data_IF_408080181048
#
_entry.id   IF_408080181048
#
_cell.length_a   1.000
_cell.length_b   1.000
_cell.length_c   1.000
_cell.angle_alpha   90.00
_cell.angle_beta   90.00
_cell.angle_gamma   90.00
#
_symmetry.space_group_name_H-M   'P 1'
#
loop_
_entity.id
_entity.type
_entity.pdbx_description
1 polymer ?
#
# COMPACT_ATOMS: atom_id res chain seq x y z
N UNK A 1 -24.42 -0.98 26.37
CA UNK A 1 -23.86 -2.36 25.31
C UNK A 1 -23.51 -1.78 23.82
N UNK A 2 -24.76 -0.96 23.32
CA UNK A 2 -25.37 -0.85 22.26
C UNK A 2 -23.52 -0.12 21.67
N UNK A 3 -22.67 0.60 22.37
CA UNK A 3 -21.63 1.22 21.78
C UNK A 3 -20.28 0.29 21.73
N UNK A 4 -20.19 -0.15 22.60
CA UNK A 4 -18.98 -1.52 23.09
C UNK A 4 -19.21 -2.73 21.69
N UNK A 5 -20.82 -2.77 21.25
CA UNK A 5 -20.31 -3.94 20.48
C UNK A 5 -20.30 -2.91 18.85
N UNK A 6 -20.61 -1.63 18.76
CA UNK A 6 -20.24 -1.19 17.28
C UNK A 6 -18.85 -0.61 17.42
N UNK A 7 -17.72 -0.76 18.87
CA UNK A 7 -16.50 -0.50 18.44
C UNK A 7 -15.84 -1.29 18.15
N UNK A 8 -16.38 -3.01 18.82
CA UNK A 8 -15.44 -4.39 18.10
C UNK A 8 -16.05 -4.71 16.96
N UNK A 9 -17.01 -4.29 16.50
CA UNK A 9 -17.29 -4.23 14.72
C UNK A 9 -16.31 -3.06 14.30
N UNK A 10 -15.66 -2.25 14.26
CA UNK A 10 -14.73 -1.44 13.85
C UNK A 10 -13.65 -1.66 13.90
N UNK A 11 -12.87 -2.14 14.92
CA UNK A 11 -12.17 -2.70 15.12
C UNK A 11 -11.91 -4.13 14.40
N UNK A 12 -12.98 -5.19 14.30
CA UNK A 12 -12.41 -6.41 14.16
C UNK A 12 -12.74 -5.70 11.99
N UNK A 13 -13.32 -4.74 11.65
CA UNK A 13 -13.64 -4.29 10.27
C UNK A 13 -12.15 -3.97 9.54
N UNK A 14 -11.74 -2.91 10.74
CA UNK A 14 -10.11 -2.59 10.13
C UNK A 14 -8.86 -3.99 10.47
N UNK A 15 -8.85 -4.80 11.12
CA UNK A 15 -7.89 -5.60 11.09
C UNK A 15 -8.29 -6.80 9.82
N UNK A 16 -9.88 -6.86 9.41
CA UNK A 16 -9.97 -7.70 8.25
C UNK A 16 -9.37 -6.90 7.09
N UNK A 17 -9.25 -5.70 7.20
CA UNK A 17 -8.68 -4.51 6.20
C UNK A 17 -7.33 -4.84 6.05
N UNK A 18 -6.35 -5.07 6.84
CA UNK A 18 -5.20 -5.11 6.99
C UNK A 18 -4.70 -6.44 6.22
N UNK A 19 -6.00 -7.57 6.59
CA UNK A 19 -5.34 -9.38 6.40
C UNK A 19 -5.72 -8.75 4.76
N UNK A 20 -6.79 -8.49 4.20
CA UNK A 20 -7.08 -8.36 2.54
C UNK A 20 -6.13 -7.79 2.02
N UNK A 21 -5.20 -6.40 2.84
CA UNK A 21 -4.39 -5.82 2.20
C UNK A 21 -2.78 -6.42 1.98
N UNK A 22 -2.74 -7.44 3.16
CA UNK A 22 -1.54 -8.19 3.58
C UNK A 22 -1.54 -9.34 2.24
N UNK A 23 -2.59 -9.51 1.96
CA UNK A 23 -2.79 -10.78 1.15
C UNK A 23 -2.17 -10.19 -0.57
N UNK A 24 -2.70 -8.83 -0.76
CA UNK A 24 -2.23 -8.60 -2.47
C UNK A 24 -0.91 -8.53 -2.96
N UNK A 25 -0.14 -8.30 -2.12
CA UNK A 25 1.43 -8.26 -2.61
C UNK A 25 1.77 -10.20 -2.90
N UNK A 26 1.28 -10.70 -2.22
CA UNK A 26 1.44 -12.44 -2.35
C UNK A 26 0.81 -12.88 -3.37
N UNK A 27 -0.61 -12.83 -3.68
CA UNK A 27 -0.79 -12.67 -4.70
C UNK A 27 -0.39 -12.51 -6.09
N UNK A 28 -0.54 -11.16 -6.26
CA UNK A 28 0.53 -10.27 -7.52
C UNK A 28 1.86 -11.36 -7.52
N UNK A 29 2.59 -11.97 -6.75
CA UNK A 29 3.83 -12.11 -6.86
C UNK A 29 3.18 -13.70 -7.54
N UNK A 30 2.52 -14.64 -6.63
CA UNK A 30 2.06 -15.80 -7.33
C UNK A 30 1.48 -15.83 -8.79
N UNK A 31 1.22 -14.46 -9.40
CA UNK A 31 0.48 -14.68 -11.01
C UNK A 31 1.52 -14.31 -11.32
N UNK A 32 2.73 -13.54 -10.92
CA UNK A 32 3.78 -13.46 -11.44
C UNK A 32 5.10 -14.50 -12.17
N UNK A 33 4.83 -15.57 -11.06
CA UNK A 33 5.48 -16.91 -10.73
C UNK A 33 4.77 -18.17 -12.10
N UNK A 34 3.55 -17.53 -12.35
CA UNK A 34 2.49 -18.45 -12.65
C UNK A 34 2.73 -17.97 -14.89
N UNK A 35 3.95 -17.32 -14.53
CA UNK A 35 3.88 -16.40 -16.12
C UNK A 35 3.32 -15.32 -16.88
N UNK A 36 2.30 -14.77 -15.70
CA UNK A 36 1.57 -13.25 -16.07
C UNK A 36 2.82 -12.31 -16.04
N UNK A 37 2.75 -11.07 -17.10
CA UNK A 37 3.90 -10.29 -17.09
C UNK A 37 3.19 -9.53 -15.80
N UNK A 38 4.13 -8.62 -15.65
CA UNK A 38 3.82 -6.77 -14.90
C UNK A 38 2.89 -6.61 -15.09
N UNK A 39 2.82 -6.33 -16.60
CA UNK A 39 1.98 -5.10 -17.35
C UNK A 39 0.42 -5.95 -16.45
N UNK A 40 0.08 -7.31 -17.12
CA UNK A 40 -0.89 -7.77 -17.10
C UNK A 40 -1.26 -7.74 -15.26
N UNK A 41 -0.07 -8.06 -14.60
CA UNK A 41 -1.12 -7.66 -12.83
C UNK A 41 -1.10 -6.30 -12.41
N UNK A 42 -0.51 -4.95 -13.10
CA UNK A 42 -0.76 -3.73 -13.04
C UNK A 42 -2.43 -3.51 -13.50
N UNK A 43 -2.36 -4.40 -14.64
CA UNK A 43 -3.81 -3.57 -15.58
C UNK A 43 -4.88 -4.18 -14.94
N UNK A 44 -4.73 -5.45 -14.23
CA UNK A 44 -5.65 -6.13 -13.30
C UNK A 44 -6.56 -5.86 -12.52
N UNK A 45 -5.22 -5.64 -11.56
CA UNK A 45 -5.36 -4.76 -10.39
C UNK A 45 -6.22 -3.64 -10.38
N UNK A 46 -6.07 -2.83 -11.20
CA UNK A 46 -6.82 -1.22 -11.36
C UNK A 46 -8.14 -2.03 -11.94
N UNK A 47 -8.04 -2.51 -13.28
CA UNK A 47 -9.34 -2.54 -13.63
C UNK A 47 -10.11 -3.37 -13.16
N UNK A 48 -9.73 -4.70 -12.25
CA UNK A 48 -10.93 -5.36 -11.22
C UNK A 48 -11.12 -4.24 -9.72
N UNK A 49 -10.51 -3.62 -9.97
CA UNK A 49 -10.48 -2.37 -8.62
C UNK A 49 -11.33 -1.57 -8.86
N UNK A 50 -11.50 -0.97 -10.59
CA UNK A 50 -12.05 -0.12 -10.71
C UNK A 50 -13.93 -0.46 -10.99
N UNK A 51 -13.89 -1.86 -11.55
CA UNK A 51 -15.11 -2.31 -11.81
C UNK A 51 -15.83 -2.67 -10.95
N UNK A 52 -15.25 -3.01 -9.44
CA UNK A 52 -15.65 -3.64 -8.23
C UNK A 52 -16.48 -2.11 -7.69
N UNK A 53 -15.83 -0.72 -8.03
CA UNK A 53 -16.27 0.30 -7.21
C UNK A 53 -17.36 0.70 -7.79
N UNK A 54 -17.72 0.41 -9.30
CA UNK A 54 -19.10 0.81 -10.20
C UNK A 54 -20.02 0.74 -9.27
N UNK A 55 -20.29 -0.85 -8.70
CA UNK A 55 -21.72 -0.99 -7.85
C UNK A 55 -22.19 0.02 -6.67
N UNK A 56 -20.74 0.01 -6.04
CA UNK A 56 -20.56 0.93 -5.10
C UNK A 56 -21.04 2.40 -4.83
N UNK A 57 -20.33 2.72 -6.02
CA UNK A 57 -20.60 4.20 -6.87
C UNK A 57 -22.17 4.44 -7.22
N UNK A 58 -22.72 3.52 -7.20
CA UNK A 58 -24.14 3.74 -7.71
C UNK A 58 -24.86 3.28 -6.18
N UNK A 59 -25.01 2.34 -6.26
CA UNK A 59 -25.26 2.66 -4.37
C UNK A 59 -25.37 3.21 -3.56
N UNK A 60 -24.67 3.83 -3.63
CA UNK A 60 -24.38 5.33 -2.61
C UNK A 60 -24.25 6.59 -3.38
N UNK A 61 -24.76 6.15 -4.56
CA UNK A 61 -25.57 7.75 -5.59
C UNK A 61 -24.33 8.46 -5.48
N UNK A 62 -23.17 8.42 -5.38
CA UNK A 62 -22.06 9.05 -5.31
C UNK A 62 -21.98 10.30 -6.66
N UNK A 63 -21.50 10.86 -6.84
CA UNK A 63 -21.32 11.97 -7.76
C UNK A 63 -20.13 11.98 -8.16
N UNK A 64 -19.83 11.74 -9.26
CA UNK A 64 -18.50 11.30 -10.20
C UNK A 64 -17.72 12.33 -10.46
N UNK A 65 -18.61 13.60 -10.78
CA UNK A 65 -17.62 14.80 -11.55
C UNK A 65 -16.84 15.37 -10.53
N UNK A 66 -15.97 16.00 -10.75
CA UNK A 66 -14.82 15.86 -10.19
C UNK A 66 -14.55 17.88 -10.47
N UNK A 67 -14.57 18.86 -9.74
CA UNK A 67 -14.34 20.31 -10.06
C UNK A 67 -13.26 20.27 -10.68
N UNK A 68 -13.29 21.11 -11.68
CA UNK A 68 -11.94 21.47 -12.51
C UNK A 68 -10.62 21.78 -12.02
N UNK A 69 -10.40 22.37 -10.74
CA UNK A 69 -9.57 22.92 -9.68
C UNK A 69 -8.80 21.73 -9.28
N UNK A 70 -9.48 20.57 -9.50
CA UNK A 70 -8.67 19.39 -8.32
C UNK A 70 -8.44 18.24 -9.79
N UNK A 71 -9.05 18.49 -10.80
CA UNK A 71 -8.58 17.49 -11.96
C UNK A 71 -7.26 17.36 -12.16
N UNK A 72 -5.89 18.01 -12.06
CA UNK A 72 -4.69 18.50 -12.52
C UNK A 72 -4.46 17.57 -11.39
N UNK A 73 -4.09 17.89 -9.91
CA UNK A 73 -3.88 17.30 -8.87
C UNK A 73 -4.07 15.96 -8.86
N UNK A 74 -5.65 15.46 -8.85
CA UNK A 74 -6.27 14.09 -9.29
C UNK A 74 -5.04 12.85 -10.40
N UNK A 75 -5.30 13.80 -11.50
CA UNK A 75 -4.45 13.31 -12.83
C UNK A 75 -2.89 12.29 -11.85
N UNK A 76 -2.25 13.69 -11.67
CA UNK A 76 -1.14 13.71 -11.06
C UNK A 76 -0.86 12.49 -9.96
N UNK A 77 -1.58 12.86 -9.05
CA UNK A 77 -1.97 11.58 -7.81
C UNK A 77 -2.35 10.04 -8.72
N UNK A 78 -2.93 10.07 -9.81
CA UNK A 78 -2.81 8.64 -10.05
C UNK A 78 -1.86 8.13 -11.00
N UNK A 79 -1.26 9.30 -11.75
CA UNK A 79 -0.03 8.95 -12.22
C UNK A 79 0.89 8.09 -11.60
N UNK A 80 0.72 8.90 -10.17
CA UNK A 80 1.74 7.77 -8.70
C UNK A 80 1.61 6.58 -8.52
N UNK A 81 0.24 6.62 -8.35
CA UNK A 81 -0.28 5.30 -7.97
C UNK A 81 -0.34 4.67 -9.13
N UNK A 82 -0.42 4.59 -10.15
CA UNK A 82 0.28 3.36 -11.03
C UNK A 82 2.15 3.29 -11.05
N UNK A 83 2.34 4.46 -11.34
CA UNK A 83 4.27 3.92 -10.92
C UNK A 83 4.16 3.13 -9.36
N UNK A 84 3.89 4.00 -8.42
CA UNK A 84 3.90 3.20 -7.17
C UNK A 84 3.28 1.60 -7.32
N UNK A 85 2.24 1.38 -7.92
CA UNK A 85 2.25 -0.02 -7.89
C UNK A 85 3.00 -1.28 -8.86
N UNK A 86 3.65 -0.31 -9.99
CA UNK A 86 3.97 -1.08 -10.99
C UNK A 86 5.27 -1.28 -10.27
N UNK A 87 6.19 -0.22 -9.72
CA UNK A 87 7.32 -0.33 -8.90
C UNK A 87 7.37 -1.09 -7.62
N UNK A 88 6.11 -1.39 -7.03
CA UNK A 88 6.28 -2.32 -5.82
C UNK A 88 5.95 -4.15 -6.74
N UNK A 89 5.24 -4.52 -7.19
CA UNK A 89 5.34 -5.50 -7.62
C UNK A 89 6.32 -5.68 -8.83
N UNK A 90 7.43 -5.06 -9.42
CA UNK A 90 8.62 -4.96 -9.87
C UNK A 90 9.56 -5.25 -8.68
N UNK A 91 9.23 -4.99 -7.26
CA UNK A 91 10.46 -4.82 -6.46
C UNK A 91 10.30 -6.32 -5.93
N UNK A 92 9.29 -7.31 -6.05
CA UNK A 92 8.56 -8.92 -5.45
C UNK A 92 9.40 -9.71 -6.19
N UNK A 93 9.97 -9.52 -7.39
CA UNK A 93 11.04 -10.36 -8.32
C UNK A 93 12.42 -9.99 -7.99
N UNK A 94 12.89 -9.50 -7.17
CA UNK A 94 14.20 -9.03 -6.52
C UNK A 94 14.20 -9.49 -5.25
N UNK A 95 12.99 -9.02 -4.65
CA UNK A 95 13.36 -9.06 -3.03
C UNK A 95 11.88 -10.12 -2.26
N UNK A 96 12.17 -10.28 -0.91
CA UNK A 96 11.17 -10.89 -0.60
C UNK A 96 10.15 -9.43 0.18
N UNK A 97 8.89 -10.23 0.29
CA UNK A 97 7.46 -9.25 0.36
C UNK A 97 7.81 -8.48 2.20
N UNK A 98 8.16 -9.19 2.67
CA UNK A 98 8.57 -8.65 4.20
C UNK A 98 9.52 -7.16 3.65
N UNK A 99 10.81 -7.97 3.28
CA UNK A 99 11.72 -6.94 3.12
C UNK A 99 10.80 -5.30 2.56
N UNK A 100 10.32 -5.41 1.35
CA UNK A 100 9.74 -4.43 0.81
C UNK A 100 8.31 -3.73 1.55
N UNK A 101 7.67 -4.41 2.23
CA UNK A 101 6.87 -4.12 2.74
C UNK A 101 7.56 -3.22 4.11
N UNK A 102 8.37 -3.79 4.98
CA UNK A 102 9.30 -3.10 5.72
C UNK A 102 9.37 -1.41 5.30
N UNK A 103 10.25 -1.18 4.15
CA UNK A 103 10.86 -0.42 3.60
C UNK A 103 9.51 0.38 3.19
N UNK A 104 8.37 0.20 2.47
CA UNK A 104 7.73 0.96 2.25
C UNK A 104 7.01 1.34 3.18
N UNK A 105 6.16 0.93 4.32
CA UNK A 105 5.75 1.24 5.80
C UNK A 105 6.19 2.19 6.13
N UNK A 106 7.46 2.49 5.96
CA UNK A 106 8.56 3.84 6.67
C UNK A 106 7.91 5.02 5.96
N UNK A 107 6.95 5.09 5.01
CA UNK A 107 6.14 6.30 4.34
C UNK A 107 5.28 7.17 5.55
N UNK A 108 4.78 7.02 6.13
CA UNK A 108 4.61 7.98 7.92
C UNK A 108 5.97 8.81 7.81
N UNK A 109 6.58 8.43 8.26
CA UNK A 109 8.20 9.11 8.68
C UNK A 109 8.38 10.15 7.79
N UNK A 110 8.29 9.92 6.12
CA UNK A 110 8.93 10.82 5.19
C UNK A 110 7.58 11.66 5.22
N UNK A 111 5.95 11.31 5.41
CA UNK A 111 5.11 12.18 5.56
C UNK A 111 5.23 13.49 6.55
N UNK A 112 5.74 12.59 7.80
CA UNK A 112 6.27 13.88 8.77
C UNK A 112 7.40 14.71 8.62
N UNK A 113 8.92 14.30 7.97
CA UNK A 113 9.25 15.13 7.42
C UNK A 113 8.99 16.32 6.23
N UNK A 114 8.26 15.56 5.23
CA UNK A 114 7.79 16.53 4.57
C UNK A 114 6.80 17.62 5.03
N UNK A 115 6.11 17.33 5.90
CA UNK A 115 4.89 18.65 6.84
C UNK A 115 6.26 19.17 7.82
N UNK A 116 6.74 18.48 8.12
CA UNK A 116 8.33 19.50 9.25
C UNK A 116 8.50 20.74 8.44
N UNK A 117 9.26 20.31 7.04
CA UNK A 117 9.89 20.97 6.87
C UNK A 117 9.12 22.08 5.58
N UNK A 118 8.11 21.77 5.52
CA UNK A 118 7.02 22.82 5.01
C UNK A 118 6.18 23.86 6.12
N UNK A 119 6.94 23.32 7.18
CA UNK A 119 5.91 24.17 8.65
C UNK A 119 4.52 23.92 8.99
N UNK A 120 4.42 22.60 8.53
CA UNK A 120 2.57 22.03 8.71
C UNK A 120 2.48 21.44 9.80
N UNK A 121 3.44 20.90 10.62
CA UNK A 121 3.37 20.29 11.54
C UNK A 121 5.37 19.97 12.18
N UNK A 122 4.96 19.82 13.60
CA UNK A 122 6.20 19.71 14.54
C UNK A 122 6.63 18.23 14.58
N UNK A 123 7.89 18.00 14.08
CA UNK A 123 8.20 16.46 14.40
C UNK A 123 8.83 17.00 15.91
N UNK A 124 8.52 15.89 17.04
CA UNK A 124 9.23 16.19 18.48
C UNK A 124 10.04 15.23 18.84
N UNK A 125 10.72 15.37 19.95
CA UNK A 125 12.12 14.30 20.01
C UNK A 125 11.31 12.80 20.17
N UNK A 126 10.66 12.39 20.89
CA UNK A 126 10.34 10.64 20.23
C UNK A 126 10.18 10.36 19.40
N UNK A 127 9.54 10.56 18.01
CA UNK A 127 9.11 11.08 16.81
C UNK A 127 10.46 10.59 16.07
N UNK A 128 11.54 11.73 16.63
CA UNK A 128 12.85 11.66 15.57
C UNK A 128 13.51 10.51 16.11
N UNK A 129 13.53 10.16 17.83
CA UNK A 129 14.17 8.83 18.31
C UNK A 129 13.69 7.20 17.13
N UNK A 130 12.28 7.38 16.69
CA UNK A 130 11.44 6.54 15.73
C UNK A 130 12.38 6.61 14.78
N UNK A 131 12.49 7.29 13.92
CA UNK A 131 13.11 7.48 12.66
C UNK A 131 14.18 7.51 12.92
N UNK A 132 15.23 7.34 13.62
CA UNK A 132 16.81 6.86 13.84
C UNK A 132 16.70 5.17 14.01
N UNK A 133 15.59 4.52 14.81
CA UNK A 133 15.29 3.55 14.83
C UNK A 133 14.78 2.58 13.79
N UNK A 134 14.02 3.25 12.95
CA UNK A 134 13.37 2.68 11.49
C UNK A 134 15.32 2.83 10.57
N UNK A 135 16.06 3.62 10.26
CA UNK A 135 17.06 3.69 9.87
C UNK A 135 17.71 2.56 9.95
N UNK A 136 17.92 2.34 11.71
CA UNK A 136 19.06 1.25 12.33
C UNK A 136 18.51 -0.10 11.67
N UNK A 137 17.06 -0.13 11.68
CA UNK A 137 16.28 -1.61 11.42
C UNK A 137 16.28 -1.69 10.29
N UNK A 138 15.81 -0.92 9.08
CA UNK A 138 16.59 -1.21 7.67
C UNK A 138 17.79 -1.11 7.35
N UNK A 139 18.87 -0.82 8.19
CA UNK A 139 20.34 -0.96 7.91
C UNK A 139 20.65 -2.79 8.25
N UNK A 140 19.71 -3.28 9.43
CA UNK A 140 20.14 -4.72 9.89
C UNK A 140 19.35 -5.50 8.33
N UNK A 141 18.56 -5.07 7.99
CA UNK A 141 17.80 -5.90 6.75
C UNK A 141 18.36 -5.68 5.23
N UNK A 142 19.41 -4.91 5.20
CA UNK A 142 20.02 -4.69 4.11
C UNK A 142 21.63 -5.50 4.84
N UNK A 143 22.06 -5.76 5.70
CA UNK A 143 23.24 -6.15 6.11
C UNK A 143 23.54 -7.59 5.70
N UNK A 144 22.54 -8.31 5.93
CA UNK A 144 22.58 -9.69 5.80
C UNK A 144 21.76 -10.44 4.55
N UNK A 145 21.22 -9.18 3.83
CA UNK A 145 21.14 -9.87 2.33
C UNK A 145 22.28 -10.17 1.77
N UNK A 146 22.50 -10.95 0.86
CA UNK A 146 23.91 -11.08 -0.36
C UNK A 146 23.86 -10.06 -1.00
N UNK A 147 24.59 -8.86 -0.49
CA UNK A 147 24.65 -7.35 -0.93
C UNK A 147 24.91 -7.17 -2.42
N UNK A 148 25.36 -8.16 -3.19
CA UNK A 148 25.90 -7.95 -4.77
C UNK A 148 24.25 -8.33 -5.52
N UNK A 149 23.64 -9.03 -5.09
CA UNK A 149 22.32 -9.90 -5.66
C UNK A 149 20.82 -8.89 -5.63
N UNK A 150 21.08 -8.35 -4.84
CA UNK A 150 19.44 -7.50 -3.95
C UNK A 150 19.79 -6.33 -3.90
N UNK A 151 20.61 -5.29 -4.43
CA UNK A 151 21.13 -4.08 -4.76
C UNK A 151 20.00 -3.45 -4.88
N UNK A 152 20.02 -3.86 -6.50
CA UNK A 152 18.70 -3.23 -7.44
C UNK A 152 17.14 -3.59 -6.36
N UNK A 153 16.75 -4.79 -6.31
CA UNK A 153 15.67 -4.73 -5.25
C UNK A 153 15.43 -3.75 -4.70
N UNK A 154 16.69 -3.63 -3.74
CA UNK A 154 16.52 -2.21 -2.46
C UNK A 154 16.36 -1.12 -3.06
N UNK A 155 17.01 -1.04 -4.20
CA UNK A 155 16.73 0.77 -5.10
C UNK A 155 15.61 0.99 -5.63
N UNK A 156 14.71 -0.56 -5.71
CA UNK A 156 13.42 -0.02 -6.39
C UNK A 156 12.19 0.19 -5.20
N UNK A 157 12.58 -0.78 -4.24
CA UNK A 157 11.94 -0.26 -2.79
C UNK A 157 11.68 0.97 -2.44
N UNK A 158 13.03 1.65 -2.24
CA UNK A 158 13.38 2.89 -1.81
C UNK A 158 12.71 3.67 -3.03
N UNK A 159 13.19 3.49 -4.23
CA UNK A 159 12.16 4.77 -4.88
C UNK A 159 10.63 4.48 -4.74
N UNK A 160 10.33 3.16 -4.68
CA UNK A 160 8.43 2.83 -4.39
C UNK A 160 8.16 3.66 -2.94
N UNK A 161 9.48 3.46 -2.07
CA UNK A 161 8.77 4.12 -1.09
C UNK A 161 8.79 6.36 -1.13
N UNK A 162 9.70 6.61 -2.16
CA UNK A 162 9.19 7.90 -2.37
C UNK A 162 7.76 7.83 -2.96
N UNK A 163 7.83 7.24 -3.93
CA UNK A 163 6.70 6.90 -4.72
C UNK A 163 5.41 7.03 -3.90
N UNK A 164 4.97 6.29 -2.43
CA UNK A 164 4.29 6.37 -1.62
C UNK A 164 4.30 7.51 -1.06
N UNK A 165 5.53 8.04 -0.46
CA UNK A 165 5.97 8.97 0.30
C UNK A 165 4.19 10.41 -0.50
N UNK A 166 4.82 10.53 -1.49
CA UNK A 166 3.98 11.79 -2.65
C UNK A 166 2.79 11.03 -2.86
N UNK A 167 2.63 9.91 -3.22
CA UNK A 167 0.67 9.37 -2.99
C UNK A 167 0.03 9.70 -1.75
N UNK A 168 0.49 8.89 -0.92
CA UNK A 168 -0.21 8.96 0.22
C UNK A 168 -0.53 10.93 0.82
N UNK A 169 0.80 12.09 0.88
CA UNK A 169 0.40 13.15 1.04
C UNK A 169 -0.28 14.03 0.24
N UNK A 170 -0.10 13.56 -1.85
CA UNK A 170 -1.27 14.03 -2.62
C UNK A 170 -2.83 13.69 -2.27
N UNK A 171 -3.08 12.32 -1.70
CA UNK A 171 -4.26 11.50 -1.90
C UNK A 171 -5.19 12.06 -0.36
N UNK A 172 -4.16 12.56 0.30
CA UNK A 172 -4.92 12.51 1.86
C UNK A 172 -5.61 14.28 1.62
N UNK A 173 -4.88 15.63 0.73
CA UNK A 173 -5.06 16.60 0.48
C UNK A 173 -6.56 16.88 -0.47
N UNK A 174 -6.49 15.60 -0.92
CA UNK A 174 -7.41 15.57 -2.33
C UNK A 174 -8.76 14.76 -1.56
N UNK A 175 -8.35 13.89 -1.14
CA UNK A 175 -9.76 13.59 0.40
C UNK A 175 -10.40 14.26 0.65
N UNK A 176 -9.56 14.97 1.52
CA UNK A 176 -9.86 16.05 2.40
C UNK A 176 -10.96 16.49 1.66
N UNK A 177 -11.36 17.10 0.25
CA UNK A 177 -12.09 17.79 -0.38
C UNK A 177 -13.07 17.25 -1.33
N UNK A 178 -12.59 15.93 -1.74
CA UNK A 178 -13.61 15.16 -2.52
C UNK A 178 -14.14 13.97 -2.12
N UNK A 179 -13.68 13.58 -1.03
CA UNK A 179 -13.92 12.62 -0.19
C UNK A 179 -12.75 11.13 -0.47
N UNK A 180 -12.75 10.48 0.32
CA UNK A 180 -11.72 9.46 -0.02
C UNK A 180 -12.32 8.25 -1.12
N UNK A 181 -13.75 7.48 -1.06
CA UNK A 181 -14.85 6.60 -2.34
C UNK A 181 -14.41 7.46 -3.67
N UNK A 182 -14.52 8.66 -3.82
CA UNK A 182 -14.82 9.58 -4.78
C UNK A 182 -13.29 9.77 -5.44
N UNK A 183 -12.25 9.83 -4.46
CA UNK A 183 -10.80 9.45 -5.13
C UNK A 183 -10.72 8.01 -5.28
N UNK A 184 -10.67 6.84 -4.59
CA UNK A 184 -10.46 6.10 -4.59
C UNK A 184 -11.00 5.16 -6.30
N UNK A 185 -12.29 5.74 -6.51
CA UNK A 185 -12.67 6.01 -7.92
C UNK A 185 -11.68 5.93 -8.81
N UNK A 186 -11.66 7.57 -8.93
CA UNK A 186 -10.92 8.08 -9.79
C UNK A 186 -9.50 7.61 -9.82
N UNK A 187 -8.71 7.22 -9.24
CA UNK A 187 -7.45 6.81 -8.94
C UNK A 187 -7.42 5.48 -9.68
N UNK A 188 -8.80 4.50 -9.75
CA UNK A 188 -8.85 3.04 -10.55
C UNK A 188 -8.71 3.76 -11.81
N UNK A 189 -9.54 4.23 -11.76
CA UNK A 189 -10.12 4.76 -13.16
C UNK A 189 -9.31 5.18 -13.95
N UNK A 190 -8.29 6.73 -13.98
CA UNK A 190 -7.11 7.39 -14.25
C UNK A 190 -6.19 6.16 -14.25
N UNK A 191 -5.50 5.13 -13.22
CA UNK A 191 -4.96 4.35 -13.73
C UNK A 191 -5.36 3.43 -15.06
N UNK A 192 -6.49 2.98 -15.27
CA UNK A 192 -6.52 1.84 -16.16
C UNK A 192 -6.39 2.64 -17.44
N UNK A 193 -6.60 4.14 -17.25
CA UNK A 193 -6.53 4.23 -18.85
C UNK A 193 -4.62 4.97 -19.05
N UNK A 194 -4.16 5.48 -18.28
CA UNK A 194 -2.76 5.85 -18.21
C UNK A 194 -1.98 4.58 -18.80
N UNK A 195 -2.39 3.22 -18.02
CA UNK A 195 -1.96 2.14 -18.48
C UNK A 195 -2.25 1.87 -19.87
N UNK A 196 -3.60 1.73 -20.54
CA UNK A 196 -3.78 1.80 -21.75
C UNK A 196 -3.36 2.95 -22.78
N UNK A 197 -2.83 3.69 -22.36
CA UNK A 197 -2.41 4.76 -23.10
C UNK A 197 -0.89 4.45 -22.96
N UNK A 198 -0.51 4.33 -22.21
CA UNK A 198 1.24 3.29 -22.43
C UNK A 198 1.37 2.57 -22.91
N UNK A 199 0.41 0.99 -23.44
CA UNK A 199 0.36 0.33 -24.07
C UNK A 199 0.27 0.63 -25.45
N UNK A 200 -0.07 1.85 -25.94
CA UNK A 200 -0.04 2.39 -27.47
C UNK A 200 1.59 2.46 -27.30
N UNK A 201 2.19 3.25 -26.54
CA UNK A 201 3.71 3.58 -26.64
C UNK A 201 4.42 2.96 -27.12
N UNK A 202 4.02 1.74 -25.93
CA UNK A 202 5.03 0.78 -25.32
C UNK A 202 5.08 -0.69 -25.91
N UNK A 203 5.46 -1.66 -26.29
CA UNK A 203 5.26 -2.97 -26.56
C UNK A 203 5.67 -3.76 -24.71
N UNK A 204 4.72 -3.96 -24.51
CA UNK A 204 4.69 -4.83 -23.30
C UNK A 204 4.38 -6.02 -23.54
N UNK A 205 4.49 -6.63 -22.46
CA UNK A 205 4.70 -8.30 -22.37
C UNK A 205 2.80 -8.40 -22.05
N UNK A 206 1.82 -8.92 -22.88
CA UNK A 206 0.93 -9.25 -22.55
C UNK A 206 0.11 -10.95 -21.79
N UNK A 207 1.48 -11.36 -21.53
CA UNK A 207 1.37 -12.89 -20.85
C UNK A 207 0.41 -12.84 -19.49
N UNK A 208 -0.50 -13.84 -19.98
CA UNK A 208 -1.41 -13.90 -19.01
C UNK A 208 -0.86 -15.12 -18.18
N UNK A 209 -1.21 -15.35 -16.60
CA UNK A 209 -1.18 -16.80 -15.93
C UNK A 209 -1.20 -17.98 -16.86
N UNK A 210 -0.31 -19.17 -16.81
CA UNK A 210 -0.52 -20.37 -17.78
C UNK A 210 -1.43 -21.29 -16.87
N UNK A 211 -1.82 -21.22 -16.20
CA UNK A 211 -2.64 -22.17 -14.91
C UNK A 211 -3.99 -21.24 -14.26
N UNK A 212 -4.79 -22.20 -13.54
CA UNK A 212 -5.84 -22.10 -12.85
C UNK A 212 -5.13 -21.10 -12.07
N UNK A 213 -4.29 -20.89 -10.63
CA UNK A 213 -3.53 -20.59 -9.92
C UNK A 213 -3.41 -19.52 -10.04
N UNK A 214 -2.42 -18.80 -11.07
CA UNK A 214 -2.37 -17.57 -11.15
C UNK A 214 -3.54 -17.05 -11.99
N UNK A 215 -4.26 -17.66 -12.30
CA UNK A 215 -5.41 -16.49 -12.72
C UNK A 215 -6.45 -16.11 -11.08
N UNK A 216 -6.47 -17.30 -10.65
CA UNK A 216 -7.53 -16.86 -9.10
C UNK A 216 -6.64 -15.96 -8.69
N UNK A 217 -5.05 -16.02 -8.39
CA UNK A 217 -4.12 -15.21 -7.70
C UNK A 217 -4.31 -13.16 -8.55
N UNK A 218 -4.56 -13.35 -9.86
CA UNK A 218 -4.97 -12.17 -10.33
C UNK A 218 -6.43 -11.70 -9.88
N UNK A 219 -7.03 -12.52 -10.14
CA UNK A 219 -8.45 -11.70 -9.56
C UNK A 219 -8.16 -11.32 -7.99
N UNK A 220 -7.50 -12.53 -6.58
CA UNK A 220 -7.38 -11.71 -5.72
C UNK A 220 -6.57 -10.25 -5.76
N UNK A 221 -5.43 -10.61 -6.22
CA UNK A 221 -4.93 -9.23 -5.92
C UNK A 221 -5.81 -7.75 -6.19
N UNK A 222 -6.66 -7.64 -7.11
CA UNK A 222 -7.73 -6.63 -7.69
C UNK A 222 -8.54 -6.58 -6.53
N UNK A 223 -9.46 -7.94 -6.17
CA UNK A 223 -10.86 -8.04 -5.58
C UNK A 223 -10.00 -7.13 -3.79
N UNK A 224 -8.79 -7.76 -3.18
CA UNK A 224 -8.87 -7.87 -2.04
C UNK A 224 -8.16 -6.27 -1.60
N UNK A 225 -7.31 -5.98 -2.77
CA UNK A 225 -7.26 -4.34 -2.76
C UNK A 225 -8.25 -3.50 -2.77
N UNK A 226 -9.36 -3.45 -3.09
CA UNK A 226 -10.07 -2.56 -3.32
C UNK A 226 -11.38 -3.36 -1.57
N UNK A 227 -11.51 -4.34 -1.14
CA UNK A 227 -12.14 -5.11 -0.34
C UNK A 227 -11.49 -4.19 1.08
N UNK A 228 -9.50 -4.18 0.91
CA UNK A 228 -9.13 -3.72 1.88
C UNK A 228 -9.42 -1.87 2.20
N UNK A 229 -9.71 -1.22 1.60
CA UNK A 229 -10.07 0.17 1.24
C UNK A 229 -11.38 0.19 2.13
N UNK A 230 -12.07 -0.60 1.08
CA UNK A 230 -14.02 -0.47 1.53
C UNK A 230 -13.63 -0.93 3.29
N UNK A 231 -13.28 -1.62 3.70
CA UNK A 231 -13.42 -2.53 5.01
C UNK A 231 -12.46 -1.29 6.10
N UNK A 232 -11.63 -0.69 5.23
CA UNK A 232 -10.86 0.10 6.32
C UNK A 232 -11.54 1.99 6.21
N UNK A 233 -12.00 2.21 5.19
CA UNK A 233 -13.53 3.47 5.24
C UNK A 233 -14.49 3.01 6.52
N UNK A 234 -14.90 1.65 6.32
CA UNK A 234 -16.21 1.73 7.04
C UNK A 234 -15.23 1.35 8.65
N UNK A 235 -14.94 0.72 8.74
CA UNK A 235 -14.16 0.89 9.91
C UNK A 235 -13.34 2.09 10.81
N UNK A 236 -13.06 2.45 9.80
CA UNK A 236 -12.36 3.81 10.49
C UNK A 236 -13.55 5.07 10.96
N UNK A 237 -14.76 5.15 10.14
CA UNK A 237 -15.93 6.13 10.63
C UNK A 237 -16.13 5.63 12.34
N UNK A 238 -15.87 4.53 12.34
CA UNK A 238 -16.55 3.84 13.40
C UNK A 238 -15.91 4.32 14.76
N UNK A 239 -14.30 3.46 14.45
CA UNK A 239 -13.27 4.00 15.75
C UNK A 239 -12.47 5.07 15.61
N UNK A 240 -12.77 5.93 14.48
CA UNK A 240 -11.65 6.98 14.21
C UNK A 240 -10.75 6.72 13.51
N UNK A 241 -10.35 7.55 12.51
CA UNK A 241 -9.30 7.25 11.86
C UNK A 241 -7.79 7.30 12.38
N UNK A 242 -7.51 7.82 13.22
CA UNK A 242 -6.25 7.68 14.36
C UNK A 242 -6.02 6.34 14.53
N UNK A 243 -7.11 5.90 15.66
CA UNK A 243 -7.28 4.56 15.94
C UNK A 243 -7.04 2.99 14.49
N UNK A 244 -7.98 3.61 13.41
CA UNK A 244 -7.53 2.55 12.43
C UNK A 244 -6.72 2.63 11.63
N UNK A 245 -5.74 3.97 11.42
CA UNK A 245 -4.20 3.88 10.68
C UNK A 245 -3.37 3.10 11.86
N UNK A 246 -3.50 2.93 13.30
CA UNK A 246 -2.75 2.40 14.03
C UNK A 246 -2.74 0.79 14.01
N UNK A 247 -4.26 0.50 13.96
CA UNK A 247 -4.80 -1.33 13.63
C UNK A 247 -3.73 -1.26 12.37
N UNK A 248 -4.07 -0.97 11.39
CA UNK A 248 -3.58 -0.92 10.05
C UNK A 248 -2.06 -1.29 10.05
N UNK A 249 -1.04 -0.24 10.89
CA UNK A 249 0.30 -0.86 10.61
C UNK A 249 0.51 -2.11 10.80
N UNK A 250 -0.28 -2.80 11.60
CA UNK A 250 0.07 -4.72 11.72
C UNK A 250 0.54 -5.58 9.81
N UNK A 251 -0.59 -4.70 9.09
CA UNK A 251 -0.19 -5.26 7.72
C UNK A 251 1.35 -5.66 7.67
N UNK A 252 2.05 -5.20 7.73
CA UNK A 252 3.25 -5.57 7.35
C UNK A 252 4.02 -6.92 7.77
N UNK A 253 3.13 -6.71 9.08
CA UNK A 253 3.51 -8.32 9.87
C UNK A 253 2.60 -9.29 9.02
N UNK A 254 1.23 -9.46 8.63
CA UNK A 254 0.42 -10.11 7.85
C UNK A 254 0.88 -10.68 6.81
N UNK A 255 1.83 -9.65 5.85
CA UNK A 255 1.99 -9.57 4.70
C UNK A 255 3.22 -10.20 4.33
N UNK A 256 4.14 -10.30 5.76
CA UNK A 256 5.32 -11.20 5.84
C UNK A 256 4.99 -12.51 6.03
N UNK A 257 4.18 -12.56 7.11
CA UNK A 257 3.42 -13.84 7.53
C UNK A 257 2.92 -14.93 6.44
N UNK A 258 2.16 -14.30 5.66
CA UNK A 258 1.23 -14.71 4.53
C UNK A 258 2.04 -15.16 3.52
N UNK A 259 2.84 -14.78 2.81
CA UNK A 259 4.65 -14.66 2.70
C UNK A 259 5.51 -16.01 2.88
N UNK A 260 5.49 -15.70 4.46
CA UNK A 260 6.14 -17.58 4.56
C UNK A 260 5.63 -18.27 4.48
N UNK A 261 4.33 -18.15 4.76
CA UNK A 261 3.59 -19.52 4.54
C UNK A 261 2.95 -20.32 3.38
N UNK A 262 2.73 -19.12 2.41
CA UNK A 262 2.39 -19.26 1.15
C UNK A 262 3.15 -19.45 -0.28
N UNK A 263 4.32 -18.69 0.30
CA UNK A 263 5.82 -18.65 -0.68
C UNK A 263 7.05 -19.33 -0.33
N UNK A 264 6.79 -19.98 1.48
CA UNK A 264 8.29 -20.14 1.98
C UNK A 264 9.04 -19.03 1.73
N UNK A 265 9.00 -18.17 1.58
CA UNK A 265 9.95 -16.71 2.12
C UNK A 265 10.25 -17.04 3.52
N UNK A 266 11.29 -17.17 3.85
CA UNK A 266 11.92 -17.02 5.27
C UNK A 266 13.27 -15.55 5.87
N UNK A 267 12.81 -14.89 6.56
CA UNK A 267 13.64 -13.96 6.93
C UNK A 267 14.88 -15.06 7.79
N UNK A 268 15.96 -14.38 7.24
CA UNK A 268 16.90 -14.53 8.24
C UNK A 268 16.85 -14.07 9.33
N UNK A 269 18.25 -14.46 10.11
CA UNK A 269 18.03 -13.58 11.80
C UNK A 269 17.79 -12.10 11.90
N UNK A 270 19.27 -11.80 11.16
CA UNK A 270 19.20 -10.31 11.16
C UNK A 270 17.95 -9.68 10.28
N UNK A 271 17.50 -10.15 9.22
CA UNK A 271 16.74 -9.48 8.73
C UNK A 271 15.37 -9.25 9.63
N UNK A 272 14.94 -10.63 10.61
CA UNK A 272 14.17 -10.58 11.38
C UNK A 272 14.05 -9.77 12.27
N UNK A 273 15.28 -9.43 13.32
CA UNK A 273 15.55 -8.18 14.32
C UNK A 273 15.40 -6.97 13.03
N UNK A 274 16.06 -6.41 12.36
CA UNK A 274 15.25 -5.48 11.43
C UNK A 274 14.24 -5.08 11.24
N UNK A 275 13.64 -6.43 10.91
CA UNK A 275 11.93 -6.21 10.82
C UNK A 275 11.27 -5.76 12.20
N UNK A 276 11.15 -6.80 12.95
CA UNK A 276 10.71 -6.62 14.33
C UNK A 276 11.16 -4.66 14.93
N UNK A 277 12.40 -4.33 14.87
CA UNK A 277 12.46 -3.02 14.55
C UNK A 277 12.13 -1.95 13.81
N UNK A 278 12.14 -2.03 12.24
CA UNK A 278 11.34 -1.09 11.86
C UNK A 278 9.86 -1.04 12.41
N UNK A 279 8.96 -2.15 12.40
CA UNK A 279 7.65 -2.37 13.05
C UNK A 279 7.21 -1.79 14.30
N UNK A 280 7.97 -2.02 14.87
CA UNK A 280 8.17 -1.41 16.76
C UNK A 280 8.01 0.40 16.66
N UNK A 281 9.20 0.22 15.79
CA UNK A 281 9.63 2.44 15.73
C UNK A 281 8.39 2.86 15.14
N UNK A 282 7.78 2.12 14.10
CA UNK A 282 6.64 2.82 13.09
C UNK A 282 4.87 2.50 14.40
N UNK A 283 5.08 1.40 15.01
CA UNK A 283 4.04 1.58 15.90
C UNK A 283 3.93 2.57 16.90
N UNK A 284 5.40 2.62 17.39
CA UNK A 284 5.86 3.79 18.39
C UNK A 284 5.53 4.76 17.64
N UNK A 285 5.77 5.47 16.32
CA UNK A 285 5.52 6.48 15.63
C UNK A 285 4.30 6.88 15.75
N UNK A 286 3.38 6.06 15.55
CA UNK A 286 2.09 6.38 14.93
C UNK A 286 1.08 6.76 16.22
N UNK A 287 1.62 5.99 17.53
CA UNK A 287 1.15 6.00 18.12
C UNK A 287 1.53 7.41 19.24
N UNK A 288 2.50 7.99 19.42
CA UNK A 288 3.32 9.39 19.27
C UNK A 288 2.38 10.61 18.42
N UNK A 289 1.99 10.38 17.35
CA UNK A 289 1.32 11.31 16.42
C UNK A 289 0.00 11.26 17.13
N UNK A 290 -0.69 10.36 17.18
CA UNK A 290 -2.49 10.01 17.66
C UNK A 290 -2.40 11.17 19.35
N UNK A 291 -1.33 11.45 19.57
CA UNK A 291 -1.55 12.15 21.16
C UNK A 291 -1.18 13.52 21.04
N UNK A 292 -0.96 13.85 19.88
CA UNK A 292 -0.85 15.60 19.58
C UNK A 292 -1.62 16.17 18.73
#
# INVERSE_FOLDING_TARGET
MLRLGQNRIGLLTVVLSSLCFAIVPTAAKISLDHGSSLFVVVLSRCLIGFLLLIPLVIIQKINILVEKKYLGPLLMTSFIHVALIATTFYAVLFLDIGLIMAILYAFPIGIALITHFRGEATVNLKQWLCIIFVALGVTFLIYDSSFSGNLYGFLISFFGLALMILFMYSSSKIADNIGSQLLNFHLNFWAVIFILIASVFFKFDLATPKDNWGFIALILNGTFYILSYTLFFIGSKIIGITRASVLASVEPLLATLIAMAVLKQFLSLNESIGFIIVLMALYFFEKTKAKS
#
